data_IF_000564498161
#
_entry.id   IF_000564498161
#
_cell.length_a   1.000
_cell.length_b   1.000
_cell.length_c   1.000
_cell.angle_alpha   90.00
_cell.angle_beta   90.00
_cell.angle_gamma   90.00
#
_symmetry.space_group_name_H-M   'P 1'
#
loop_
_entity.id
_entity.type
_entity.pdbx_description
1 polymer ?
#
# COMPACT_ATOMS: atom_id res chain seq x y z
N UNK A 1 20.25 -33.69 -15.65
CA UNK A 1 19.60 -34.28 -14.64
C UNK A 1 19.15 -32.94 -13.65
N UNK A 2 18.16 -32.64 -13.58
CA UNK A 2 17.58 -31.39 -12.80
C UNK A 2 17.96 -30.86 -11.39
N UNK A 3 18.87 -30.06 -11.42
CA UNK A 3 19.77 -29.54 -10.47
C UNK A 3 18.86 -28.66 -9.40
N UNK A 4 18.58 -30.23 -8.36
CA UNK A 4 17.79 -29.73 -7.10
C UNK A 4 18.18 -28.63 -6.27
N UNK A 5 19.10 -28.18 -6.25
CA UNK A 5 19.59 -26.86 -5.41
C UNK A 5 19.60 -25.60 -6.54
N UNK A 6 19.10 -25.60 -7.69
CA UNK A 6 18.66 -24.45 -8.51
C UNK A 6 17.45 -24.15 -8.63
N UNK A 7 16.15 -25.77 -8.23
CA UNK A 7 15.31 -25.48 -8.00
C UNK A 7 14.37 -24.92 -7.14
N UNK A 8 15.21 -25.88 -5.83
CA UNK A 8 15.19 -25.27 -4.36
C UNK A 8 15.58 -23.39 -4.32
N UNK A 9 16.43 -22.99 -5.07
CA UNK A 9 16.92 -21.38 -5.18
C UNK A 9 15.92 -20.22 -5.82
N UNK A 10 15.28 -21.34 -6.56
CA UNK A 10 14.10 -20.78 -7.67
C UNK A 10 13.35 -20.32 -6.82
N UNK A 11 12.82 -21.53 -6.08
CA UNK A 11 11.46 -21.52 -5.39
C UNK A 11 11.04 -20.66 -3.69
N UNK A 12 12.63 -20.74 -2.92
CA UNK A 12 12.74 -19.70 -2.50
C UNK A 12 12.50 -18.56 -2.45
N UNK A 13 13.18 -17.90 -3.88
CA UNK A 13 13.30 -16.78 -4.49
C UNK A 13 11.81 -16.10 -4.89
N UNK A 14 11.00 -16.94 -5.12
CA UNK A 14 9.76 -16.74 -5.61
C UNK A 14 8.86 -16.69 -3.89
N UNK A 15 8.89 -16.94 -3.27
CA UNK A 15 8.00 -16.95 -2.35
C UNK A 15 8.86 -15.75 -1.22
N UNK A 16 9.98 -15.21 -1.07
CA UNK A 16 10.52 -14.45 -0.64
C UNK A 16 10.14 -13.32 -1.85
N UNK A 17 10.06 -13.05 -2.79
CA UNK A 17 9.43 -12.00 -3.51
C UNK A 17 7.57 -11.94 -3.00
N UNK A 18 7.05 -12.81 -3.04
CA UNK A 18 5.52 -12.66 -2.54
C UNK A 18 5.26 -12.31 -1.35
N UNK A 19 6.09 -12.74 -0.18
CA UNK A 19 6.40 -12.01 0.92
C UNK A 19 6.63 -10.58 1.21
N UNK A 20 7.47 -10.36 0.05
CA UNK A 20 7.62 -9.16 0.30
C UNK A 20 6.32 -8.13 -0.42
N UNK A 21 6.30 -8.68 -1.31
CA UNK A 21 4.88 -7.91 -1.93
C UNK A 21 3.85 -8.11 -1.20
N UNK A 22 3.08 -8.55 -0.67
CA UNK A 22 1.98 -9.17 0.54
C UNK A 22 2.67 -7.86 1.78
N UNK A 23 3.46 -7.64 2.09
CA UNK A 23 3.65 -6.63 3.64
C UNK A 23 3.93 -5.60 2.79
N UNK A 24 4.28 -5.11 1.86
CA UNK A 24 4.27 -4.05 0.85
C UNK A 24 2.55 -3.71 0.70
N UNK A 25 1.91 -4.32 0.51
CA UNK A 25 0.55 -4.06 0.26
C UNK A 25 -0.28 -4.06 1.86
N UNK A 26 0.28 -4.70 3.14
CA UNK A 26 -0.46 -4.69 4.34
C UNK A 26 -0.03 -3.72 5.02
N UNK A 27 1.31 -3.20 4.72
CA UNK A 27 2.22 -1.65 5.41
C UNK A 27 1.43 -0.33 5.33
N UNK A 28 0.90 -0.29 3.52
CA UNK A 28 0.23 0.79 3.50
C UNK A 28 -1.33 0.74 3.95
N UNK A 29 -1.98 -0.28 4.51
CA UNK A 29 -3.25 -0.13 5.06
C UNK A 29 -3.06 0.32 6.73
N UNK A 30 -2.25 -0.73 6.83
CA UNK A 30 -1.85 -0.30 8.84
C UNK A 30 -1.81 0.93 8.93
N UNK A 31 -0.26 2.14 7.85
CA UNK A 31 -0.04 3.12 8.03
C UNK A 31 -1.34 4.10 7.75
N UNK A 32 -2.33 3.69 6.93
CA UNK A 32 -3.20 4.40 6.33
C UNK A 32 -4.50 4.29 7.81
N UNK A 33 -4.91 3.13 8.49
CA UNK A 33 -5.49 2.58 9.63
C UNK A 33 -5.11 3.48 10.84
N UNK A 34 -4.07 3.76 11.27
CA UNK A 34 -3.38 4.72 12.13
C UNK A 34 -3.59 5.69 11.89
N UNK A 35 -3.40 6.31 11.05
CA UNK A 35 -3.60 7.81 10.88
C UNK A 35 -5.08 8.09 10.70
N UNK A 36 -5.40 7.32 10.35
CA UNK A 36 -7.33 7.80 10.18
C UNK A 36 -7.91 8.74 10.96
N UNK A 37 -7.55 8.69 12.44
CA UNK A 37 -8.42 9.50 13.04
C UNK A 37 -7.55 10.94 13.39
N UNK A 38 -6.36 11.10 12.70
CA UNK A 38 -5.74 12.22 12.42
C UNK A 38 -5.83 13.20 11.99
N UNK A 39 -6.10 14.38 12.32
CA UNK A 39 -7.28 15.64 11.33
C UNK A 39 -6.61 15.58 10.17
N UNK A 40 -5.35 15.79 10.36
CA UNK A 40 -4.34 15.92 8.54
C UNK A 40 -5.03 14.69 7.70
N UNK A 41 -5.54 13.66 8.21
CA UNK A 41 -5.22 12.48 7.56
C UNK A 41 -6.85 12.15 7.34
N UNK A 42 -8.05 12.33 8.15
CA UNK A 42 -9.33 12.05 8.55
C UNK A 42 -10.23 12.17 7.56
N UNK A 43 -9.77 13.00 6.16
CA UNK A 43 -10.36 13.48 5.43
C UNK A 43 -9.96 12.34 4.01
N UNK A 44 -8.55 11.50 4.13
CA UNK A 44 -8.51 10.81 3.21
C UNK A 44 -9.29 9.75 3.80
N UNK A 45 -9.48 9.19 1.83
CA UNK A 45 -10.27 7.95 1.74
C UNK A 45 -9.27 6.91 0.40
N UNK A 46 -9.75 6.18 0.33
CA UNK A 46 -9.06 4.92 -0.86
C UNK A 46 -9.62 5.52 -1.87
N UNK A 47 -9.03 5.52 -2.84
CA UNK A 47 -9.52 5.96 -4.38
C UNK A 47 -9.90 5.32 -4.93
N UNK A 48 -8.46 3.81 -4.97
CA UNK A 48 -8.72 2.95 -6.10
C UNK A 48 -7.39 2.09 -5.80
N UNK A 49 -6.97 0.98 -6.42
CA UNK A 49 -6.03 -0.02 -6.29
C UNK A 49 -5.29 -0.05 -7.59
N UNK A 50 -3.96 0.12 -7.17
CA UNK A 50 -3.09 0.22 -8.58
C UNK A 50 -1.82 -1.06 -8.32
N UNK A 51 -1.68 -1.02 -9.69
CA UNK A 51 -0.37 -2.27 -9.42
C UNK A 51 0.96 -1.36 -9.59
N UNK A 52 1.93 -1.60 -8.96
CA UNK A 52 2.65 -0.99 -8.88
C UNK A 52 4.46 -1.96 -8.94
N UNK A 53 5.25 -1.60 -9.80
CA UNK A 53 6.46 -2.55 -9.54
C UNK A 53 7.53 -1.77 -9.17
N UNK A 54 8.11 -2.63 -7.91
CA UNK A 54 9.80 -2.07 -7.21
C UNK A 54 10.77 -3.38 -7.97
N UNK A 55 11.66 -2.47 -8.70
CA UNK A 55 12.20 -2.97 -9.03
C UNK A 55 13.85 -3.16 -8.24
N UNK A 56 14.57 -3.90 -8.14
CA UNK A 56 15.48 -4.75 -7.02
C UNK A 56 16.95 -5.72 -7.77
N UNK A 57 17.66 -5.50 -7.01
CA UNK A 57 18.66 -6.00 -7.36
C UNK A 57 18.67 -6.98 -7.59
N UNK A 58 17.47 -8.13 -7.14
CA UNK A 58 17.28 -9.51 -7.17
C UNK A 58 16.16 -9.68 -7.94
N UNK A 59 15.52 -8.81 -8.39
CA UNK A 59 14.40 -8.84 -9.77
C UNK A 59 13.54 -7.76 -9.58
N UNK A 60 12.30 -8.25 -10.00
CA UNK A 60 10.92 -6.98 -9.85
C UNK A 60 10.29 -7.51 -9.42
N UNK A 61 9.61 -6.87 -8.14
CA UNK A 61 8.92 -7.36 -7.01
C UNK A 61 6.74 -6.74 -7.67
N UNK A 62 5.81 -6.79 -8.08
CA UNK A 62 4.79 -6.53 -8.40
C UNK A 62 3.86 -6.66 -6.91
N UNK A 63 3.18 -5.26 -6.76
CA UNK A 63 2.15 -5.47 -5.30
C UNK A 63 0.95 -4.52 -5.46
N UNK A 64 -0.05 -4.97 -5.39
CA UNK A 64 -1.33 -3.58 -5.38
C UNK A 64 -0.93 -2.80 -4.30
N UNK A 65 -0.84 -1.36 -4.39
CA UNK A 65 -0.80 -0.01 -3.36
C UNK A 65 -2.34 0.60 -3.63
N UNK A 66 -2.81 0.90 -2.23
CA UNK A 66 -3.82 1.66 -2.53
C UNK A 66 -3.49 2.99 -2.78
N UNK A 67 -4.16 3.87 -3.95
CA UNK A 67 -4.62 5.55 -3.72
C UNK A 67 -5.16 6.08 -2.84
N UNK A 68 -4.56 7.21 -2.34
CA UNK A 68 -5.36 7.61 -1.15
C UNK A 68 -5.63 9.22 -1.73
N UNK A 69 -7.08 9.47 -1.82
CA UNK A 69 -7.27 11.24 -2.37
C UNK A 69 -8.27 11.47 -1.34
N UNK A 70 -7.93 12.78 -0.99
CA UNK A 70 -8.80 14.05 0.06
C UNK A 70 -10.22 14.26 -0.33
N UNK A 71 -11.41 13.95 0.56
CA UNK A 71 -12.60 13.85 0.19
C UNK A 71 -12.54 15.21 0.82
N UNK A 72 -12.78 16.49 -0.19
CA UNK A 72 -13.27 17.86 0.00
C UNK A 72 -14.44 17.60 0.48
N UNK A 73 -15.36 17.27 0.29
CA UNK A 73 -16.89 17.23 0.57
C UNK A 73 -17.00 16.88 1.97
N UNK A 74 -15.61 16.39 2.66
CA UNK A 74 -16.31 16.03 4.35
C UNK A 74 -15.43 17.38 5.02
N UNK A 75 -14.46 18.19 4.22
CA UNK A 75 -13.59 19.19 4.59
C UNK A 75 -14.59 20.36 4.62
N UNK A 76 -15.62 20.65 3.82
CA UNK A 76 -15.90 22.15 3.45
C UNK A 76 -17.33 21.35 4.41
N UNK A 77 -17.56 20.83 5.00
CA UNK A 77 -18.88 20.34 5.95
C UNK A 77 -18.50 21.66 7.13
N UNK A 78 -17.27 21.53 7.69
CA UNK A 78 -17.10 22.61 8.65
C UNK A 78 -16.94 23.83 7.77
N UNK A 79 -17.71 24.75 8.35
CA UNK A 79 -18.08 26.40 7.77
C UNK A 79 -16.46 27.00 8.28
N UNK A 80 -15.54 27.08 7.51
CA UNK A 80 -14.35 27.56 7.61
C UNK A 80 -13.95 29.19 8.59
N UNK A 81 -14.88 29.75 8.41
CA UNK A 81 -15.71 31.05 9.36
C UNK A 81 -16.56 30.51 10.91
N UNK A 82 -16.78 29.86 11.00
CA UNK A 82 -17.84 29.25 12.15
C UNK A 82 -17.37 28.17 12.69
N UNK A 83 -16.74 27.16 12.33
CA UNK A 83 -16.04 25.84 13.03
C UNK A 83 -17.33 25.35 13.25
N UNK A 84 -18.82 25.06 12.89
CA UNK A 84 -20.22 24.24 13.09
C UNK A 84 -20.21 23.56 11.10
N UNK A 85 -20.64 21.94 11.56
CA UNK A 85 -20.88 21.13 10.58
C UNK A 85 -22.22 21.89 10.20
#
# INVERSE_FOLDING_TARGET
GDNFFNKTYEDLNRYAVGEIAYRLENIDDLIFQNYKNDDKFKHYRVKDNIKRTLITLKGKITFNRRRYTFNRRRYYKINPITEKE
#
